data_IF_544358515122
#
_entry.id   IF_544358515122
#
_cell.length_a   1.000
_cell.length_b   1.000
_cell.length_c   1.000
_cell.angle_alpha   90.00
_cell.angle_beta   90.00
_cell.angle_gamma   90.00
#
_symmetry.space_group_name_H-M   'P 1'
#
loop_
_entity.id
_entity.type
_entity.pdbx_description
1 polymer ?
#
# COMPACT_ATOMS: atom_id res chain seq x y z
N UNK A 1 35.61 -2.04 -11.10
CA UNK A 1 35.56 -2.78 -10.22
C UNK A 1 34.76 -2.48 -8.89
N UNK A 2 35.24 -1.87 -7.98
CA UNK A 2 34.58 -1.15 -7.33
C UNK A 2 33.47 -0.29 -7.62
N UNK A 3 34.13 1.08 -8.44
CA UNK A 3 33.45 2.16 -9.44
C UNK A 3 32.35 1.57 -10.29
N UNK A 4 32.49 0.40 -10.53
CA UNK A 4 31.17 0.05 -11.67
C UNK A 4 30.19 -0.91 -10.49
N UNK A 5 30.41 -1.28 -9.56
CA UNK A 5 29.06 -2.04 -8.38
C UNK A 5 28.52 -0.40 -8.26
N UNK A 6 29.14 0.74 -7.41
CA UNK A 6 28.20 2.23 -7.01
C UNK A 6 27.41 2.30 -8.86
N UNK A 7 27.82 2.31 -9.50
CA UNK A 7 27.00 2.87 -11.46
C UNK A 7 26.20 1.46 -11.56
N UNK A 8 25.80 1.25 -10.57
CA UNK A 8 24.98 -0.36 -11.79
C UNK A 8 23.31 0.37 -11.51
N UNK A 9 22.52 -0.04 -12.31
CA UNK A 9 21.01 0.68 -12.32
C UNK A 9 20.25 0.22 -11.06
N UNK A 10 20.16 0.61 -10.39
CA UNK A 10 19.55 0.27 -8.87
C UNK A 10 18.16 -0.16 -9.15
N UNK A 11 17.42 -1.67 -8.94
CA UNK A 11 16.27 -2.02 -9.09
C UNK A 11 15.28 -0.93 -8.77
N UNK A 12 13.87 -0.72 -9.28
CA UNK A 12 13.57 0.05 -9.32
C UNK A 12 11.40 -0.06 -9.25
N UNK A 13 10.93 0.01 -7.58
CA UNK A 13 9.63 -0.29 -7.34
C UNK A 13 9.01 0.93 -7.45
N UNK A 14 7.86 0.46 -8.29
CA UNK A 14 6.84 1.72 -8.70
C UNK A 14 5.25 1.17 -7.61
N UNK A 15 4.33 2.01 -7.46
CA UNK A 15 3.56 1.41 -6.65
C UNK A 15 2.29 2.48 -7.42
N UNK A 16 0.92 1.96 -6.96
CA UNK A 16 -0.33 2.33 -7.42
C UNK A 16 -0.33 3.86 -6.92
N UNK A 17 -0.70 3.82 -5.47
CA UNK A 17 -0.71 5.13 -4.61
C UNK A 17 0.48 5.80 -4.20
N UNK A 18 0.39 7.09 -4.33
CA UNK A 18 1.53 8.09 -4.00
C UNK A 18 1.69 8.01 -1.93
N UNK A 19 1.30 6.87 -1.15
CA UNK A 19 0.82 6.46 0.41
C UNK A 19 2.04 5.39 0.27
N UNK A 20 2.23 4.29 -1.18
CA UNK A 20 1.85 2.78 -0.40
C UNK A 20 3.70 3.31 -0.82
N UNK A 21 4.79 3.83 -1.31
CA UNK A 21 5.66 3.62 -1.52
C UNK A 21 6.75 4.15 -0.37
N UNK A 22 5.99 5.03 0.89
CA UNK A 22 5.56 5.66 1.89
C UNK A 22 6.36 4.15 3.06
N UNK A 23 5.23 3.37 2.98
CA UNK A 23 5.06 2.32 3.64
C UNK A 23 6.22 1.19 3.32
N UNK A 24 6.28 0.83 2.35
CA UNK A 24 7.31 0.28 1.30
C UNK A 24 8.75 0.38 2.14
N UNK A 25 8.79 1.60 1.68
CA UNK A 25 10.36 2.14 2.28
C UNK A 25 10.56 2.39 3.51
N UNK A 26 9.60 2.62 4.20
CA UNK A 26 10.18 2.13 6.03
C UNK A 26 9.63 1.01 6.24
N UNK A 27 8.87 -0.15 5.85
CA UNK A 27 9.24 -1.23 5.91
C UNK A 27 10.59 -1.94 5.91
N UNK A 28 10.78 -1.63 4.56
CA UNK A 28 12.47 -2.20 3.88
C UNK A 28 13.59 -1.86 5.04
N UNK A 29 13.46 -0.36 5.36
CA UNK A 29 14.29 -0.16 6.39
C UNK A 29 14.25 -0.84 7.88
N UNK A 30 12.59 -0.89 8.18
CA UNK A 30 12.77 -1.09 9.73
C UNK A 30 12.97 -3.40 9.57
N UNK A 31 12.68 -3.82 8.71
CA UNK A 31 13.13 -4.95 8.45
C UNK A 31 14.43 -5.59 8.14
N UNK A 32 15.65 -4.41 7.62
CA UNK A 32 16.89 -4.16 7.57
C UNK A 32 17.39 -5.35 6.62
N UNK A 33 16.25 -5.33 5.23
CA UNK A 33 16.45 -6.35 4.22
C UNK A 33 17.19 -5.45 3.09
N UNK A 34 17.83 -4.56 2.94
CA UNK A 34 18.83 -3.81 2.17
C UNK A 34 19.88 -5.21 1.76
N UNK A 35 21.02 -5.44 2.77
CA UNK A 35 21.26 -6.77 2.74
C UNK A 35 21.40 -7.96 2.02
N UNK A 36 19.97 -7.91 1.78
CA UNK A 36 19.72 -9.23 1.27
C UNK A 36 18.92 -9.03 -0.36
N UNK A 37 18.08 -7.93 -0.31
CA UNK A 37 17.63 -7.29 -1.68
C UNK A 37 18.78 -6.69 -2.69
N UNK A 38 19.77 -6.33 -2.02
CA UNK A 38 20.08 -5.21 -2.89
C UNK A 38 19.77 -3.58 -3.07
N UNK A 39 20.48 -3.07 -3.52
CA UNK A 39 19.85 -1.12 -4.27
C UNK A 39 18.40 -1.59 -4.15
N UNK A 40 17.67 -1.51 -3.69
CA UNK A 40 16.35 -1.05 -4.24
C UNK A 40 16.35 1.01 -4.03
N UNK A 41 15.32 1.17 -5.11
CA UNK A 41 15.07 2.75 -5.26
C UNK A 41 13.17 2.58 -5.70
N UNK A 42 12.72 3.23 -4.86
CA UNK A 42 11.31 3.70 -5.02
C UNK A 42 11.23 4.84 -6.01
N UNK A 43 10.23 4.90 -6.70
CA UNK A 43 9.46 6.10 -7.87
C UNK A 43 8.80 7.00 -6.82
N UNK A 44 9.50 7.58 -6.63
CA UNK A 44 8.82 8.61 -5.05
C UNK A 44 7.89 9.97 -5.70
N UNK A 45 6.37 10.11 -5.83
CA UNK A 45 5.71 10.98 -5.93
C UNK A 45 4.47 11.11 -4.94
N UNK A 46 3.89 12.38 -5.40
CA UNK A 46 2.92 12.64 -4.47
C UNK A 46 1.73 13.14 -5.23
N UNK A 47 1.00 14.08 -4.52
CA UNK A 47 -0.67 14.46 -5.19
C UNK A 47 -0.57 14.91 -6.66
N UNK A 48 -0.19 15.95 -7.27
CA UNK A 48 0.19 15.74 -8.29
C UNK A 48 0.31 14.92 -9.60
N UNK A 49 0.89 13.61 -9.29
CA UNK A 49 0.87 12.64 -10.10
C UNK A 49 -0.36 11.55 -9.70
N UNK A 50 -1.20 10.97 -10.68
CA UNK A 50 -2.10 10.08 -10.69
C UNK A 50 -1.81 8.98 -11.15
N UNK A 51 -1.19 8.29 -10.23
CA UNK A 51 -0.83 7.20 -11.01
C UNK A 51 -1.99 5.72 -10.97
N UNK A 52 -2.40 5.09 -9.67
CA UNK A 52 -3.45 4.35 -9.91
C UNK A 52 -3.30 2.84 -11.02
N UNK A 53 -4.37 2.13 -10.34
CA UNK A 53 -3.99 1.21 -11.40
C UNK A 53 -3.98 0.85 -12.97
N UNK A 54 -4.68 1.71 -13.40
CA UNK A 54 -5.32 2.08 -14.88
C UNK A 54 -2.84 2.39 -15.84
N UNK A 55 -3.06 3.69 -14.91
CA UNK A 55 -1.69 4.50 -15.50
C UNK A 55 -0.42 3.35 -14.99
N UNK A 56 -0.12 2.79 -13.49
CA UNK A 56 0.75 1.99 -13.51
C UNK A 56 0.83 0.84 -14.45
N UNK A 57 -0.05 -0.08 -14.83
CA UNK A 57 -0.63 -1.01 -15.88
C UNK A 57 -0.14 -0.48 -17.33
N UNK A 58 -0.81 0.80 -17.42
CA UNK A 58 -0.15 1.12 -18.87
C UNK A 58 1.21 1.54 -18.84
N UNK A 59 1.84 2.05 -17.97
CA UNK A 59 3.43 2.49 -17.78
C UNK A 59 4.20 1.28 -17.32
N UNK A 60 3.39 0.09 -17.07
CA UNK A 60 4.17 -1.20 -17.27
C UNK A 60 4.54 -1.97 -18.21
N UNK A 61 3.36 -1.67 -19.52
CA UNK A 61 3.56 -2.22 -21.00
C UNK A 61 3.98 -1.70 -21.78
N UNK A 62 4.05 0.14 -21.34
CA UNK A 62 4.99 0.60 -22.22
C UNK A 62 6.43 0.31 -21.89
N UNK A 63 6.97 0.60 -20.84
CA UNK A 63 7.83 0.05 -20.36
C UNK A 63 8.67 -1.28 -20.62
N UNK A 64 8.18 -2.14 -20.81
CA UNK A 64 8.02 -3.85 -21.25
C UNK A 64 8.51 -3.60 -22.61
N UNK A 65 8.57 -2.55 -23.27
CA UNK A 65 8.60 -2.42 -25.40
C UNK A 65 10.03 -2.24 -25.27
N UNK A 66 11.06 -2.14 -23.98
CA UNK A 66 12.18 -1.18 -24.14
C UNK A 66 12.86 -2.62 -23.33
N UNK A 67 14.09 -2.79 -23.69
CA UNK A 67 15.29 -3.39 -22.66
C UNK A 67 15.63 -2.15 -21.63
N UNK A 68 15.19 -2.50 -20.01
CA UNK A 68 15.32 -1.90 -19.40
C UNK A 68 16.84 -2.55 -18.20
N UNK A 69 18.30 -1.99 -18.60
CA UNK A 69 18.91 -1.93 -17.36
C UNK A 69 19.09 -2.52 -15.91
N UNK A 70 17.81 -2.28 -15.61
CA UNK A 70 17.50 -2.81 -14.08
C UNK A 70 16.25 -3.22 -14.41
N UNK A 71 15.77 -4.00 -13.18
CA UNK A 71 14.16 -4.78 -12.78
C UNK A 71 13.52 -3.39 -12.44
N UNK A 72 12.56 -3.28 -12.97
CA UNK A 72 11.24 -2.44 -12.93
C UNK A 72 10.09 -3.27 -12.31
N UNK A 73 9.56 -3.03 -11.14
CA UNK A 73 8.82 -4.19 -9.91
C UNK A 73 7.43 -2.97 -9.92
N UNK A 74 6.52 -3.35 -10.65
CA UNK A 74 5.41 -2.43 -9.82
C UNK A 74 3.96 -3.36 -9.39
N UNK A 75 3.93 -2.93 -7.89
CA UNK A 75 3.05 -2.97 -7.07
C UNK A 75 1.74 -2.73 -7.25
N UNK A 76 0.55 -3.15 -7.27
CA UNK A 76 -0.31 -2.66 -6.97
C UNK A 76 -1.77 -3.42 -5.76
N UNK A 77 -2.51 -2.57 -5.29
CA UNK A 77 -3.66 -3.41 -4.37
C UNK A 77 -4.08 -4.55 -4.53
N UNK A 78 -4.92 -5.28 -4.06
CA UNK A 78 -5.84 -5.97 -4.11
C UNK A 78 -7.00 -5.75 -4.20
N UNK A 79 -7.52 -4.74 -4.32
CA UNK A 79 -8.72 -4.25 -4.07
C UNK A 79 -9.86 -4.05 -5.49
N UNK A 80 -9.40 -4.13 -6.77
CA UNK A 80 -9.12 -4.08 -7.51
C UNK A 80 -9.55 -5.43 -8.83
N UNK A 81 -10.77 -6.67 -8.74
CA UNK A 81 -10.89 -7.54 -9.69
C UNK A 81 -10.02 -8.00 -10.76
N UNK A 82 -10.24 -6.52 -11.22
CA UNK A 82 -10.11 -6.47 -12.86
C UNK A 82 -8.40 -6.36 -13.21
N UNK A 83 -7.57 -5.81 -12.02
CA UNK A 83 -6.41 -5.61 -11.72
C UNK A 83 -5.83 -6.97 -11.84
N UNK A 84 -6.49 -7.64 -10.57
CA UNK A 84 -5.80 -9.19 -10.25
C UNK A 84 -5.22 -9.97 -10.63
N UNK A 85 -5.99 -9.81 -12.00
CA UNK A 85 -5.60 -11.02 -12.99
C UNK A 85 -5.15 -10.68 -13.79
N UNK A 86 -4.58 -9.26 -14.26
CA UNK A 86 -3.84 -8.89 -15.16
C UNK A 86 -2.51 -8.75 -14.79
N UNK A 87 -2.27 -8.36 -13.77
CA UNK A 87 -0.71 -7.91 -12.95
C UNK A 87 0.13 -8.86 -12.02
N UNK A 88 -0.82 -9.94 -11.47
CA UNK A 88 -0.44 -11.15 -11.40
C UNK A 88 0.10 -12.24 -11.96
N UNK A 89 0.61 -13.08 -11.61
CA UNK A 89 0.71 -14.38 -12.63
C UNK A 89 -0.26 -15.54 -12.35
N UNK A 90 -0.32 -16.19 -13.37
CA UNK A 90 -1.15 -17.96 -13.20
C UNK A 90 -1.13 -18.35 -12.68
N UNK A 91 -1.97 -19.18 -11.96
CA UNK A 91 -2.55 -19.63 -10.64
C UNK A 91 -0.57 -20.59 -10.44
N UNK A 92 -0.47 -20.31 -9.09
CA UNK A 92 0.43 -20.41 -8.37
C UNK A 92 2.19 -19.56 -8.73
N UNK A 93 1.77 -18.62 -9.69
CA UNK A 93 3.00 -17.44 -9.39
C UNK A 93 2.54 -16.36 -9.40
N UNK A 94 3.69 -16.11 -8.41
CA UNK A 94 3.48 -14.86 -7.40
C UNK A 94 3.35 -13.41 -8.26
N UNK A 95 4.39 -13.54 -9.82
CA UNK A 95 4.28 -12.14 -9.81
C UNK A 95 3.63 -12.47 -11.41
N UNK A 96 3.90 -11.19 -12.20
CA UNK A 96 3.74 -11.48 -14.40
C UNK A 96 5.00 -10.83 -13.82
N UNK A 97 5.99 -11.59 -15.47
CA UNK A 97 6.52 -11.00 -16.36
C UNK A 97 6.18 -10.15 -17.46
N UNK A 98 7.12 -9.29 -17.79
CA UNK A 98 5.72 -8.46 -18.81
C UNK A 98 7.21 -8.18 -20.32
N UNK A 99 8.51 -9.39 -19.95
CA UNK A 99 9.18 -9.01 -20.61
C UNK A 99 10.40 -7.48 -20.56
N UNK A 100 11.64 -7.91 -21.04
CA UNK A 100 12.41 -6.54 -20.93
C UNK A 100 12.76 -5.90 -19.00
N UNK A 101 12.61 -7.37 -18.31
CA UNK A 101 13.00 -6.46 -17.08
C UNK A 101 11.84 -6.15 -16.38
N UNK A 102 10.96 -6.06 -17.04
CA UNK A 102 9.39 -5.58 -16.11
C UNK A 102 8.52 -7.03 -15.56
N UNK A 103 8.88 -5.94 -14.38
CA UNK A 103 7.78 -7.21 -13.49
C UNK A 103 6.29 -6.50 -12.64
N UNK A 104 5.52 -6.93 -12.36
CA UNK A 104 4.15 -6.97 -11.82
C UNK A 104 3.36 -7.89 -10.77
N UNK A 105 3.17 -7.42 -9.87
CA UNK A 105 2.25 -8.09 -8.37
C UNK A 105 1.41 -7.60 -8.21
N UNK A 106 0.15 -8.29 -7.59
CA UNK A 106 -0.44 -7.81 -6.65
C UNK A 106 -0.30 -7.75 -4.94
N UNK A 107 -0.30 -7.06 -3.53
CA UNK A 107 -0.13 -7.20 -2.82
C UNK A 107 -0.70 -8.71 -2.10
N UNK A 108 0.47 -9.52 -1.48
CA UNK A 108 -0.05 -10.87 -0.61
C UNK A 108 -0.81 -10.33 -0.09
N UNK A 109 -1.79 -11.54 0.37
CA UNK A 109 -2.58 -11.59 1.61
C UNK A 109 -2.01 -11.96 3.05
N UNK A 110 -1.76 -11.02 4.11
CA UNK A 110 -1.45 -11.37 5.22
C UNK A 110 -2.40 -12.51 6.17
N UNK A 111 -1.64 -13.06 6.78
CA UNK A 111 -2.54 -13.70 7.35
C UNK A 111 -3.83 -13.40 8.05
N UNK A 112 -4.15 -12.25 8.97
CA UNK A 112 -4.65 -11.57 9.66
C UNK A 112 -5.72 -10.87 8.54
N UNK A 113 -5.75 -10.81 6.93
CA UNK A 113 -6.62 -10.68 6.23
C UNK A 113 -7.32 -11.61 5.27
N UNK A 114 -6.82 -13.22 5.53
CA UNK A 114 -7.00 -14.23 4.81
C UNK A 114 -9.03 -13.82 4.78
N UNK A 115 -9.33 -13.72 5.65
CA UNK A 115 -11.24 -13.67 5.49
C UNK A 115 -11.49 -12.63 4.52
N UNK A 116 -10.37 -11.22 4.58
CA UNK A 116 -11.39 -9.96 3.80
C UNK A 116 -9.75 -10.28 2.73
N UNK A 117 -9.66 -10.43 1.65
CA UNK A 117 -8.55 -10.52 0.68
C UNK A 117 -8.46 -9.46 0.18
N UNK A 118 -9.37 -8.53 -0.53
CA UNK A 118 -9.65 -7.47 -1.08
C UNK A 118 -9.27 -6.41 0.08
N UNK A 119 -7.21 -6.29 -0.57
CA UNK A 119 -6.65 -4.94 0.37
C UNK A 119 -6.22 -4.03 -0.17
N UNK A 120 -6.01 -2.76 0.45
CA UNK A 120 -4.91 -1.76 0.24
C UNK A 120 -3.61 -2.27 0.97
N UNK A 121 -2.74 -1.35 0.69
CA UNK A 121 -1.57 -1.71 1.79
C UNK A 121 -1.82 -1.18 2.93
N UNK A 122 -2.16 -0.03 3.46
CA UNK A 122 -2.37 0.43 5.12
C UNK A 122 -3.73 -1.17 5.65
N UNK A 123 -3.85 -2.00 5.11
CA UNK A 123 -4.03 -2.80 5.67
C UNK A 123 -3.16 -4.43 6.38
N UNK A 124 -2.24 -3.81 5.76
CA UNK A 124 -0.92 -4.60 6.39
C UNK A 124 -0.35 -4.71 7.46
N UNK A 125 -0.94 -3.45 8.30
CA UNK A 125 -1.31 -3.38 9.16
C UNK A 125 -2.40 -4.04 10.23
N UNK A 126 -2.20 -4.21 11.46
CA UNK A 126 -3.52 -4.67 12.45
C UNK A 126 -4.33 -3.75 12.11
N UNK A 127 -5.50 -3.91 12.35
CA UNK A 127 -6.04 -3.01 12.83
C UNK A 127 -6.44 -1.97 14.02
N UNK A 128 -5.58 -2.28 15.05
CA UNK A 128 -5.32 -1.80 16.35
C UNK A 128 -4.10 -0.71 15.97
N UNK A 129 -3.51 -0.45 14.87
CA UNK A 129 -2.35 -0.28 14.33
C UNK A 129 -3.11 0.90 13.42
N UNK A 130 -3.81 1.02 12.17
CA UNK A 130 -4.41 1.62 11.59
C UNK A 130 -5.51 2.43 12.58
N UNK A 131 -5.76 2.06 13.72
CA UNK A 131 -6.71 2.90 14.47
C UNK A 131 -6.19 3.39 15.65
N UNK A 132 -4.61 4.32 15.53
CA UNK A 132 -3.51 4.74 15.80
C UNK A 132 -4.33 6.15 15.96
N UNK A 133 -4.29 6.83 17.31
CA UNK A 133 -4.54 7.87 16.94
C UNK A 133 -3.51 9.21 17.15
N UNK A 134 -3.68 10.27 16.47
CA UNK A 134 -2.35 11.16 16.28
C UNK A 134 -2.89 12.37 17.28
N UNK A 135 -1.32 13.25 17.82
CA UNK A 135 -1.96 14.17 18.91
C UNK A 135 -3.46 14.92 18.98
N UNK A 136 -3.81 15.37 17.30
CA UNK A 136 -5.33 15.77 17.42
C UNK A 136 -6.43 14.59 17.84
N UNK A 137 -6.17 13.27 18.26
CA UNK A 137 -7.09 12.30 18.30
C UNK A 137 -7.79 12.25 16.75
N UNK A 138 -7.06 12.21 15.65
CA UNK A 138 -7.46 11.80 14.54
C UNK A 138 -7.07 10.20 14.48
N UNK A 139 -7.83 9.82 13.48
CA UNK A 139 -7.11 8.01 12.88
C UNK A 139 -7.77 7.84 11.65
N UNK A 140 -7.33 6.81 11.07
CA UNK A 140 -8.08 6.04 10.09
C UNK A 140 -9.29 5.18 10.26
N UNK A 141 -10.09 5.40 10.44
CA UNK A 141 -11.39 4.10 10.24
C UNK A 141 -11.57 3.11 9.15
N UNK A 142 -11.97 2.35 9.42
CA UNK A 142 -12.76 1.14 8.84
C UNK A 142 -14.08 1.02 8.79
N UNK A 143 -14.46 0.85 7.03
CA UNK A 143 -15.69 0.20 6.63
C UNK A 143 -16.91 0.27 7.90
N UNK A 144 -16.27 -1.18 8.57
CA UNK A 144 -16.97 -2.27 9.42
C UNK A 144 -17.24 -1.06 10.54
N UNK A 145 -16.76 -0.31 11.43
CA UNK A 145 -17.14 0.76 12.29
C UNK A 145 -18.06 1.34 12.03
N UNK A 146 -19.00 1.40 10.98
CA UNK A 146 -20.10 2.49 10.22
C UNK A 146 -21.14 1.57 9.99
N UNK A 147 -22.61 1.76 10.31
CA UNK A 147 -23.58 1.12 9.92
C UNK A 147 -23.89 1.84 8.05
N UNK A 148 -24.15 0.20 7.42
CA UNK A 148 -24.53 0.14 6.21
C UNK A 148 -25.33 1.84 5.42
N UNK A 149 -26.52 1.58 6.09
CA UNK A 149 -27.75 2.57 6.12
C UNK A 149 -27.24 3.61 6.09
N UNK A 150 -27.05 4.20 7.31
CA UNK A 150 -26.70 5.96 7.70
C UNK A 150 -25.23 6.06 7.41
N UNK A 151 -24.41 5.33 7.75
CA UNK A 151 -23.24 5.73 7.97
C UNK A 151 -22.83 6.43 9.38
N UNK A 152 -23.86 6.03 10.37
CA UNK A 152 -23.52 5.86 11.80
C UNK A 152 -22.28 4.98 12.43
N UNK A 153 -21.65 5.61 13.25
CA UNK A 153 -20.70 4.55 13.97
C UNK A 153 -21.11 3.64 14.98
N UNK A 154 -21.23 2.33 15.04
CA UNK A 154 -21.44 1.55 15.80
C UNK A 154 -22.04 1.53 17.33
N UNK A 155 -20.67 2.43 18.16
CA UNK A 155 -20.64 2.50 19.13
C UNK A 155 -20.51 4.34 19.72
N UNK A 156 -20.06 4.78 18.62
CA UNK A 156 -19.50 6.33 19.32
C UNK A 156 -20.71 7.12 18.56
N UNK A 157 -20.78 8.48 19.14
CA UNK A 157 -21.41 9.47 18.33
C UNK A 157 -20.91 10.32 17.24
N UNK A 158 -20.69 9.50 16.17
CA UNK A 158 -19.89 9.86 14.84
C UNK A 158 -20.05 9.15 13.65
N UNK A 159 -20.31 10.12 12.53
CA UNK A 159 -20.92 9.99 11.18
C UNK A 159 -20.37 9.39 10.34
N UNK A 160 -19.90 8.74 9.44
CA UNK A 160 -19.40 8.57 8.25
C UNK A 160 -20.24 8.95 6.45
N UNK A 161 -19.64 10.14 6.20
CA UNK A 161 -20.48 10.49 4.99
C UNK A 161 -20.30 10.13 3.84
N UNK A 162 -19.10 9.22 4.05
CA UNK A 162 -18.78 8.16 2.69
C UNK A 162 -19.42 6.42 3.01
N UNK A 163 -20.74 6.41 2.79
CA UNK A 163 -22.05 5.06 3.07
C UNK A 163 -21.25 4.23 1.89
N UNK A 164 -20.99 4.61 0.97
CA UNK A 164 -20.56 3.39 0.27
C UNK A 164 -18.99 2.95 0.43
N UNK A 165 -18.18 3.13 1.39
CA UNK A 165 -17.13 2.60 2.38
C UNK A 165 -17.67 1.50 3.36
N UNK A 166 -19.11 2.39 4.02
CA UNK A 166 -19.26 1.41 4.92
C UNK A 166 -20.50 0.10 5.06
N UNK A 167 -20.17 -0.31 6.21
CA UNK A 167 -21.52 -1.88 6.57
C UNK A 167 -20.37 -2.42 6.92
N UNK A 168 -21.02 -3.71 7.70
CA UNK A 168 -20.59 -4.96 8.67
C UNK A 168 -19.28 -5.43 7.82
N UNK A 169 -19.24 -5.66 6.72
CA UNK A 169 -18.52 -6.75 5.83
C UNK A 169 -17.52 -5.77 4.94
N UNK A 170 -17.10 -4.38 4.81
CA UNK A 170 -16.39 -3.89 4.79
C UNK A 170 -15.16 -3.39 5.57
N UNK A 171 -14.13 -3.69 4.79
CA UNK A 171 -12.90 -3.20 5.78
C UNK A 171 -12.15 -2.03 4.87
N UNK A 172 -13.09 -1.23 3.92
CA UNK A 172 -12.29 -0.20 3.32
C UNK A 172 -12.13 1.22 4.18
N UNK A 173 -10.34 1.59 3.71
CA UNK A 173 -9.80 2.66 4.52
C UNK A 173 -11.11 3.99 4.54
N UNK A 174 -11.16 4.91 5.60
CA UNK A 174 -11.75 5.82 5.43
C UNK A 174 -11.09 6.84 5.92
N UNK A 175 -10.43 7.48 5.39
CA UNK A 175 -9.52 8.18 5.32
C UNK A 175 -10.14 10.33 5.54
N UNK A 176 -11.10 10.38 5.40
CA UNK A 176 -12.07 11.49 5.14
C UNK A 176 -13.77 11.42 5.19
N UNK A 177 -14.51 12.68 5.51
CA UNK A 177 -15.86 12.63 5.64
C UNK A 177 -16.48 11.86 7.02
N UNK A 178 -15.37 11.58 7.99
CA UNK A 178 -16.29 11.35 9.23
C UNK A 178 -15.83 12.79 10.13
N UNK A 179 -17.06 12.97 10.85
CA UNK A 179 -17.56 13.69 11.42
C UNK A 179 -18.06 13.32 13.14
N UNK A 180 -18.18 14.45 14.33
CA UNK A 180 -19.27 13.94 15.28
C UNK A 180 -20.54 14.25 14.66
N UNK A 181 -21.13 13.55 15.12
CA UNK A 181 -22.78 14.17 14.70
C UNK A 181 -23.56 15.26 15.56
N UNK A 182 -22.51 15.86 16.66
CA UNK A 182 -23.12 17.18 17.74
C UNK A 182 -22.14 18.23 16.59
N UNK A 183 -21.34 18.01 15.25
CA UNK A 183 -20.52 19.05 14.59
C UNK A 183 -20.34 18.29 13.74
N UNK A 184 -20.96 18.11 12.52
CA UNK A 184 -20.92 17.66 11.09
C UNK A 184 -19.78 18.36 10.47
N UNK A 185 -19.57 19.63 10.47
CA UNK A 185 -18.36 20.72 10.06
C UNK A 185 -16.82 20.49 9.59
N UNK A 186 -16.56 19.10 10.64
CA UNK A 186 -15.21 19.25 11.78
C UNK A 186 -14.69 17.42 10.97
N UNK A 187 -14.27 17.46 10.23
CA UNK A 187 -13.45 16.00 9.69
C UNK A 187 -12.43 15.64 10.72
N UNK A 188 -12.84 14.59 11.22
CA UNK A 188 -11.68 13.57 12.37
C UNK A 188 -11.07 12.61 12.01
N UNK A 189 -11.30 12.35 10.64
CA UNK A 189 -10.27 11.09 10.02
C UNK A 189 -9.16 11.43 9.82
N UNK A 190 -8.06 10.90 9.72
CA UNK A 190 -6.55 11.49 9.78
C UNK A 190 -6.34 10.54 8.11
N UNK A 191 -5.86 11.50 6.99
CA UNK A 191 -5.34 11.32 5.61
C UNK A 191 -4.78 10.23 5.67
N UNK A 192 -5.12 9.57 4.68
CA UNK A 192 -3.86 8.04 4.14
C UNK A 192 -2.32 8.67 3.83
N UNK A 193 -2.47 9.73 3.27
CA UNK A 193 -0.80 10.66 3.39
C UNK A 193 -0.88 11.11 4.32
N UNK A 194 -1.37 11.40 5.51
CA UNK A 194 -0.19 11.75 6.57
C UNK A 194 -0.37 10.30 7.96
N UNK A 195 -0.97 9.65 7.41
CA UNK A 195 -0.85 8.29 8.16
C UNK A 195 0.49 7.67 7.54
N UNK A 196 0.57 7.53 6.26
CA UNK A 196 1.93 7.15 5.65
C UNK A 196 3.08 7.88 6.35
N UNK A 197 3.06 9.31 6.02
CA UNK A 197 4.14 10.33 6.58
C UNK A 197 4.67 9.87 7.88
N UNK A 198 3.74 9.83 9.03
CA UNK A 198 3.77 9.68 10.04
C UNK A 198 4.32 8.35 10.35
N UNK A 199 4.16 7.29 9.83
CA UNK A 199 4.88 5.87 9.60
C UNK A 199 6.29 6.33 8.94
N UNK A 200 6.76 7.16 8.05
CA UNK A 200 7.46 7.04 7.01
C UNK A 200 8.88 7.95 8.22
N UNK A 201 8.03 9.09 8.62
CA UNK A 201 9.27 9.94 9.62
C UNK A 201 9.20 9.55 11.18
N UNK A 202 8.62 8.26 11.43
CA UNK A 202 8.65 7.62 12.97
C UNK A 202 7.54 8.48 14.10
N UNK A 203 6.89 9.45 13.61
CA UNK A 203 6.22 10.12 14.17
C UNK A 203 5.41 8.97 15.56
N UNK A 204 5.33 9.48 16.34
CA UNK A 204 4.92 8.84 17.90
C UNK A 204 3.29 9.22 17.80
N UNK A 205 2.30 8.08 18.14
CA UNK A 205 2.46 6.47 17.96
C UNK A 205 2.73 5.80 17.13
N UNK A 206 3.59 6.33 15.51
CA UNK A 206 3.42 5.68 14.80
C UNK A 206 5.25 4.56 14.56
N UNK A 207 5.81 5.45 15.65
CA UNK A 207 7.09 4.71 15.58
C UNK A 207 7.33 3.53 15.98
N UNK A 208 6.47 3.05 16.70
CA UNK A 208 6.25 1.78 17.11
C UNK A 208 5.17 0.43 16.03
N UNK A 209 5.22 0.89 15.24
CA UNK A 209 4.22 -0.14 14.38
C UNK A 209 4.84 -1.86 13.95
N UNK A 210 4.08 -2.22 13.73
CA UNK A 210 4.61 -3.68 13.14
C UNK A 210 4.51 -3.87 11.73
N UNK A 211 6.07 -4.26 11.55
CA UNK A 211 6.10 -4.59 9.90
C UNK A 211 6.12 -5.95 9.41
N UNK A 212 6.03 -6.85 10.09
CA UNK A 212 5.93 -8.37 9.90
C UNK A 212 5.01 -8.71 8.72
N UNK A 213 3.98 -8.17 8.23
CA UNK A 213 3.21 -8.25 6.95
C UNK A 213 3.75 -8.18 5.82
N UNK A 214 4.77 -7.13 5.57
CA UNK A 214 5.56 -6.61 4.84
C UNK A 214 6.82 -7.76 4.13
N UNK A 215 7.19 -8.49 4.85
CA UNK A 215 7.78 -9.34 4.59
C UNK A 215 7.16 -10.10 3.18
N UNK A 216 6.35 -10.66 2.94
CA UNK A 216 5.34 -10.76 2.05
C UNK A 216 5.59 -10.67 1.00
N UNK A 217 5.62 -8.90 0.79
CA UNK A 217 5.94 -8.25 -0.18
C UNK A 217 7.23 -8.59 -0.70
N UNK A 218 8.33 -8.28 0.20
CA UNK A 218 9.68 -8.37 0.14
C UNK A 218 10.22 -10.36 -0.08
N UNK A 219 9.22 -10.94 -0.31
CA UNK A 219 9.75 -12.38 -0.64
C UNK A 219 9.70 -12.39 -2.07
N UNK A 220 8.10 -11.78 -2.37
CA UNK A 220 7.95 -11.70 -4.06
C UNK A 220 8.78 -10.84 -5.09
N UNK A 221 9.55 -9.50 -4.27
CA UNK A 221 10.37 -9.03 -4.58
C UNK A 221 11.59 -9.76 -5.06
N UNK A 222 12.00 -10.51 -3.58
CA UNK A 222 13.05 -11.21 -3.90
C UNK A 222 12.94 -12.53 -5.16
N UNK A 223 11.98 -12.78 -5.61
CA UNK A 223 11.88 -13.82 -6.38
C UNK A 223 12.04 -13.38 -7.99
N UNK A 224 11.65 -12.30 -7.94
CA UNK A 224 11.63 -11.38 -8.79
C UNK A 224 13.10 -10.95 -9.58
N UNK A 225 13.96 -9.93 -8.46
CA UNK A 225 15.47 -10.07 -8.38
C UNK A 225 16.10 -11.41 -8.65
N UNK A 226 15.74 -12.89 -8.31
CA UNK A 226 16.64 -14.03 -8.92
C UNK A 226 15.91 -14.24 -9.98
N UNK A 227 14.99 -14.22 -10.53
CA UNK A 227 14.45 -14.08 -12.05
C UNK A 227 15.37 -13.83 -13.23
N UNK A 228 15.47 -15.01 -14.31
CA UNK A 228 16.28 -14.47 -14.91
C UNK A 228 15.27 -13.62 -16.47
#
# INVERSE_FOLDING_TARGET
MQEEVENSPKNLIITEGKTDWKHLKQALNKLNLQDILGEIEFLEFEEDIEMGSSNLFNLCTSLSKLNQNKKIIAIFDRDEPAFIRKVSGGDGVSFRSWGNNVYSFTLPVPSHREATPHISIEHYYKDEEIKLEDENGRRLYIGNEFSLTYGLHIFEEKICKNKNKCGENSIQIIDNGVCRISDESINIALTKSRFANYILTERPPFDNIDFQSFLLVYEVVREILNAE
#
